data_IF_224570990810
#
_entry.id   IF_224570990810
#
_cell.length_a   1.000
_cell.length_b   1.000
_cell.length_c   1.000
_cell.angle_alpha   90.00
_cell.angle_beta   90.00
_cell.angle_gamma   90.00
#
_symmetry.space_group_name_H-M   'P 1'
#
loop_
_entity.id
_entity.type
_entity.pdbx_description
1 polymer ?
#
# COMPACT_ATOMS: atom_id res chain seq x y z
N UNK A 1 -60.95 -29.72 -29.66
CA UNK A 1 -60.03 -29.41 -29.73
C UNK A 1 -58.51 -29.84 -30.10
N UNK A 2 -58.25 -29.70 -31.43
CA UNK A 2 -56.88 -30.99 -31.60
C UNK A 2 -55.62 -30.66 -30.72
N UNK A 3 -55.09 -32.71 -30.63
CA UNK A 3 -54.00 -32.58 -29.84
C UNK A 3 -52.76 -31.53 -29.33
N UNK A 4 -52.35 -31.14 -30.77
CA UNK A 4 -51.74 -29.81 -30.59
C UNK A 4 -52.02 -28.52 -29.74
N UNK A 5 -53.10 -28.28 -29.95
CA UNK A 5 -53.73 -26.98 -29.24
C UNK A 5 -53.55 -27.43 -27.39
N UNK A 6 -53.83 -28.45 -27.08
CA UNK A 6 -53.68 -28.84 -25.47
C UNK A 6 -52.03 -29.06 -25.22
N UNK A 7 -51.26 -29.77 -26.21
CA UNK A 7 -49.62 -29.83 -25.95
C UNK A 7 -49.42 -28.05 -25.70
N UNK A 8 -49.79 -27.45 -26.35
CA UNK A 8 -48.61 -26.02 -26.68
C UNK A 8 -49.53 -25.31 -25.72
N UNK A 9 -50.74 -25.65 -25.04
CA UNK A 9 -51.43 -25.22 -23.63
C UNK A 9 -50.36 -25.46 -22.49
N UNK A 10 -49.85 -26.86 -22.74
CA UNK A 10 -49.18 -27.36 -21.60
C UNK A 10 -47.79 -27.34 -21.52
N UNK A 11 -47.29 -26.98 -22.65
CA UNK A 11 -46.10 -26.39 -22.83
C UNK A 11 -45.38 -24.82 -22.05
N UNK A 12 -46.65 -24.12 -22.49
CA UNK A 12 -46.93 -23.32 -22.08
C UNK A 12 -47.07 -22.71 -20.60
N UNK A 13 -47.52 -23.69 -19.75
CA UNK A 13 -47.65 -23.21 -18.00
C UNK A 13 -46.52 -24.26 -17.85
N UNK A 14 -45.84 -25.48 -18.26
CA UNK A 14 -44.62 -26.41 -17.88
C UNK A 14 -43.39 -25.43 -18.04
N UNK A 15 -43.15 -24.67 -18.97
CA UNK A 15 -41.68 -23.99 -18.99
C UNK A 15 -42.24 -23.06 -18.04
N UNK A 16 -42.78 -21.95 -18.03
CA UNK A 16 -42.59 -21.15 -16.92
C UNK A 16 -42.74 -21.49 -15.85
N UNK A 17 -43.33 -22.52 -15.31
CA UNK A 17 -43.15 -22.89 -13.67
C UNK A 17 -41.87 -23.73 -13.81
N UNK A 18 -40.92 -24.63 -14.68
CA UNK A 18 -39.69 -25.25 -14.70
C UNK A 18 -38.66 -23.90 -14.72
N UNK A 19 -39.10 -22.92 -15.12
CA UNK A 19 -38.15 -21.55 -15.25
C UNK A 19 -38.19 -21.43 -13.95
N UNK A 20 -39.31 -21.00 -13.27
CA UNK A 20 -39.35 -20.22 -11.99
C UNK A 20 -38.55 -21.47 -10.89
N UNK A 21 -38.56 -22.91 -10.75
CA UNK A 21 -38.28 -23.48 -9.96
C UNK A 21 -36.96 -24.03 -10.27
N UNK A 22 -35.99 -23.75 -11.77
CA UNK A 22 -35.04 -24.09 -11.56
C UNK A 22 -34.64 -22.25 -10.79
N UNK A 23 -34.91 -21.23 -11.08
CA UNK A 23 -34.67 -19.57 -10.43
C UNK A 23 -34.55 -19.70 -9.29
N UNK A 24 -35.58 -20.56 -8.30
CA UNK A 24 -35.82 -20.43 -6.96
C UNK A 24 -34.97 -21.79 -6.61
N UNK A 25 -34.13 -22.76 -7.50
CA UNK A 25 -32.99 -24.01 -6.53
C UNK A 25 -32.05 -22.95 -6.95
N UNK A 26 -31.60 -22.11 -7.87
CA UNK A 26 -30.14 -21.40 -8.16
C UNK A 26 -30.32 -20.54 -7.28
N UNK A 27 -31.41 -19.22 -6.95
CA UNK A 27 -31.32 -18.67 -6.03
C UNK A 27 -31.31 -18.86 -4.54
N UNK A 28 -32.09 -20.12 -3.82
CA UNK A 28 -31.56 -20.71 -2.63
C UNK A 28 -29.96 -21.10 -2.81
N UNK A 29 -29.35 -21.65 -3.67
CA UNK A 29 -28.47 -22.08 -3.49
C UNK A 29 -26.95 -21.05 -3.22
N UNK A 30 -27.26 -20.05 -4.38
CA UNK A 30 -26.70 -18.76 -4.05
C UNK A 30 -26.30 -18.18 -3.07
N UNK A 31 -27.74 -17.75 -2.11
CA UNK A 31 -27.95 -17.36 -0.94
C UNK A 31 -27.25 -18.58 0.23
N UNK A 32 -27.48 -19.55 0.29
CA UNK A 32 -26.73 -20.44 0.57
C UNK A 32 -25.03 -20.12 0.70
N UNK A 33 -24.45 -20.13 -0.77
CA UNK A 33 -23.36 -20.21 -0.98
C UNK A 33 -22.48 -18.78 -0.07
N UNK A 34 -23.33 -17.76 -0.66
CA UNK A 34 -22.57 -16.33 0.15
C UNK A 34 -23.13 -16.31 1.32
N UNK A 35 -23.89 -17.09 2.35
CA UNK A 35 -24.25 -16.72 3.63
C UNK A 35 -23.47 -18.15 4.48
N UNK A 36 -23.02 -19.11 3.90
CA UNK A 36 -22.70 -20.37 4.59
C UNK A 36 -21.06 -20.02 5.25
N UNK A 37 -20.87 -20.36 6.33
CA UNK A 37 -19.00 -20.50 7.03
C UNK A 37 -18.63 -20.93 5.90
N UNK A 38 -17.40 -20.14 5.53
CA UNK A 38 -16.40 -20.21 4.49
C UNK A 38 -16.14 -21.86 4.76
N UNK A 39 -15.89 -22.65 5.95
CA UNK A 39 -15.57 -24.08 5.63
C UNK A 39 -16.85 -25.14 5.04
N UNK A 40 -17.81 -24.57 4.50
CA UNK A 40 -18.97 -25.25 3.19
C UNK A 40 -18.61 -24.61 1.96
N UNK A 41 -17.90 -23.53 1.88
CA UNK A 41 -17.82 -22.75 0.77
C UNK A 41 -16.53 -23.05 0.05
N UNK A 42 -16.20 -21.84 0.33
CA UNK A 42 -14.69 -21.74 -0.03
C UNK A 42 -13.38 -22.80 0.47
N UNK A 43 -13.85 -23.03 1.42
CA UNK A 43 -12.42 -24.16 1.76
C UNK A 43 -12.81 -25.30 1.21
N UNK A 44 -13.84 -25.94 0.56
CA UNK A 44 -13.93 -26.99 0.02
C UNK A 44 -13.41 -27.06 -1.62
N UNK A 45 -12.89 -26.15 -1.86
CA UNK A 45 -11.90 -26.15 -2.87
C UNK A 45 -9.84 -26.24 -2.25
N UNK A 46 -9.42 -27.07 -2.73
CA UNK A 46 -8.05 -26.97 -2.30
C UNK A 46 -7.26 -26.54 -2.66
N UNK A 47 -7.32 -25.52 -3.45
CA UNK A 47 -6.34 -24.16 -4.54
C UNK A 47 -6.90 -23.04 -3.54
N UNK A 48 -7.53 -23.11 -2.65
CA UNK A 48 -8.21 -21.60 -1.93
C UNK A 48 -7.99 -21.64 -0.25
N UNK A 49 -8.03 -23.10 0.10
CA UNK A 49 -7.97 -23.63 1.60
C UNK A 49 -7.28 -23.03 2.33
N UNK A 50 -5.61 -22.98 2.23
CA UNK A 50 -4.99 -22.03 2.28
C UNK A 50 -5.14 -20.61 2.71
N UNK A 51 -5.50 -20.18 1.49
CA UNK A 51 -5.88 -18.73 1.95
C UNK A 51 -7.44 -18.62 3.18
N UNK A 52 -8.33 -19.21 3.11
CA UNK A 52 -9.32 -19.63 4.05
C UNK A 52 -8.96 -19.50 5.42
N UNK A 53 -7.43 -20.55 5.43
CA UNK A 53 -7.06 -20.94 6.98
C UNK A 53 -6.34 -19.78 7.68
N UNK A 54 -5.71 -18.96 6.58
CA UNK A 54 -5.18 -17.72 6.60
C UNK A 54 -5.95 -16.59 7.77
N UNK A 55 -7.27 -16.41 7.06
CA UNK A 55 -8.16 -15.40 6.67
C UNK A 55 -8.23 -15.57 8.17
N UNK A 56 -8.34 -17.58 8.66
CA UNK A 56 -9.18 -17.87 9.73
C UNK A 56 -8.31 -17.15 11.23
N UNK A 57 -7.10 -16.97 10.89
CA UNK A 57 -6.51 -16.37 12.07
C UNK A 57 -6.13 -14.82 12.15
N UNK A 58 -6.80 -14.14 11.10
CA UNK A 58 -6.19 -13.11 11.01
C UNK A 58 -6.93 -11.80 11.79
N UNK A 59 -6.79 -10.42 11.39
CA UNK A 59 -7.40 -9.88 12.05
C UNK A 59 -9.10 -9.44 11.74
N UNK A 60 -8.91 -9.99 10.71
CA UNK A 60 -10.22 -9.70 9.87
C UNK A 60 -11.32 -10.86 9.81
N UNK A 61 -10.68 -11.87 10.86
CA UNK A 61 -11.33 -13.23 10.37
C UNK A 61 -13.37 -13.10 11.29
N UNK A 62 -13.62 -12.34 11.47
CA UNK A 62 -14.97 -11.95 11.68
C UNK A 62 -15.87 -11.55 10.60
N UNK A 63 -15.23 -11.09 9.53
CA UNK A 63 -15.97 -10.72 8.41
C UNK A 63 -15.87 -12.05 7.72
N UNK A 64 -16.84 -11.75 6.92
CA UNK A 64 -17.34 -12.48 5.70
C UNK A 64 -16.40 -11.97 4.14
N UNK A 65 -15.83 -13.06 3.60
CA UNK A 65 -15.46 -13.16 2.82
C UNK A 65 -15.83 -12.39 1.50
N UNK A 66 -17.15 -12.28 1.20
CA UNK A 66 -17.52 -11.80 0.42
C UNK A 66 -17.54 -10.12 0.03
N UNK A 67 -17.33 -9.67 1.97
CA UNK A 67 -17.22 -8.57 2.02
C UNK A 67 -16.42 -8.14 1.30
N UNK A 68 -15.03 -8.50 1.17
CA UNK A 68 -14.12 -7.99 0.62
C UNK A 68 -13.74 -8.44 -0.82
N UNK A 69 -14.11 -9.86 -1.18
CA UNK A 69 -13.75 -10.05 -2.42
C UNK A 69 -15.01 -9.84 -3.82
N UNK A 70 -16.45 -9.44 -2.93
CA UNK A 70 -17.49 -10.02 -3.58
C UNK A 70 -18.00 -10.82 -3.68
N UNK A 71 -18.76 -11.32 -4.68
CA UNK A 71 -19.89 -12.08 -4.74
C UNK A 71 -19.76 -13.08 -6.27
N UNK A 72 -20.06 -13.99 -6.83
CA UNK A 72 -20.07 -14.74 -8.11
C UNK A 72 -20.64 -13.44 -9.40
N UNK A 73 -21.71 -12.69 -8.85
CA UNK A 73 -22.12 -11.59 -9.60
C UNK A 73 -22.02 -9.91 -8.84
N UNK A 74 -21.18 -10.10 -8.14
CA UNK A 74 -20.90 -8.28 -7.68
C UNK A 74 -20.13 -7.68 -8.77
N UNK A 75 -19.68 -7.87 -9.58
CA UNK A 75 -18.58 -7.42 -10.71
C UNK A 75 -19.84 -7.62 -11.89
N UNK A 76 -20.88 -8.51 -12.37
CA UNK A 76 -21.92 -8.86 -13.32
C UNK A 76 -21.22 -9.89 -13.82
N UNK A 77 -21.36 -9.61 -15.23
CA UNK A 77 -21.06 -11.21 -16.24
C UNK A 77 -18.89 -11.36 -16.01
N UNK A 78 -18.49 -10.33 -15.72
CA UNK A 78 -16.82 -10.47 -15.09
C UNK A 78 -16.60 -11.70 -14.34
N UNK A 79 -17.31 -11.46 -12.90
CA UNK A 79 -17.21 -12.54 -12.08
C UNK A 79 -17.31 -14.00 -12.29
N UNK A 80 -18.93 -13.82 -13.23
CA UNK A 80 -19.38 -15.26 -13.50
C UNK A 80 -18.19 -15.66 -14.07
N UNK A 81 -17.93 -15.22 -15.44
CA UNK A 81 -17.05 -15.59 -16.28
C UNK A 81 -16.05 -16.28 -15.68
N UNK A 82 -15.27 -15.54 -14.70
CA UNK A 82 -13.68 -15.89 -13.86
C UNK A 82 -14.26 -16.59 -13.09
N UNK A 83 -14.73 -16.58 -12.84
CA UNK A 83 -15.05 -17.74 -11.15
C UNK A 83 -15.56 -19.03 -12.39
N UNK A 84 -16.63 -19.32 -13.40
CA UNK A 84 -16.59 -20.48 -14.06
C UNK A 84 -15.43 -20.84 -15.33
N UNK A 85 -14.36 -20.26 -15.52
CA UNK A 85 -13.26 -20.00 -15.96
C UNK A 85 -11.79 -20.91 -15.21
N UNK A 86 -12.66 -20.87 -13.96
CA UNK A 86 -11.29 -21.65 -12.96
C UNK A 86 -11.64 -23.07 -12.74
N UNK A 87 -13.11 -23.16 -12.66
CA UNK A 87 -13.67 -24.39 -12.31
C UNK A 87 -13.54 -25.07 -13.72
N UNK A 88 -13.22 -24.38 -15.10
CA UNK A 88 -12.99 -25.33 -16.55
C UNK A 88 -11.87 -25.88 -16.23
N UNK A 89 -10.72 -24.35 -15.95
CA UNK A 89 -9.20 -24.75 -15.46
C UNK A 89 -8.94 -25.64 -14.84
N UNK A 90 -9.42 -25.99 -13.24
CA UNK A 90 -9.95 -27.15 -12.60
C UNK A 90 -10.00 -28.52 -13.37
N UNK A 91 -11.04 -28.68 -14.10
CA UNK A 91 -11.42 -29.61 -14.62
C UNK A 91 -10.64 -30.49 -15.91
N UNK A 92 -9.98 -29.43 -15.89
CA UNK A 92 -8.70 -29.74 -17.26
C UNK A 92 -7.71 -29.88 -16.97
N UNK A 93 -7.65 -29.76 -15.62
CA UNK A 93 -5.84 -30.16 -14.71
C UNK A 93 -4.80 -28.92 -15.47
N UNK A 94 -5.32 -27.79 -16.10
CA UNK A 94 -4.47 -26.79 -16.37
C UNK A 94 -4.45 -25.41 -14.96
N UNK A 95 -2.73 -25.25 -14.84
CA UNK A 95 -2.33 -24.86 -14.20
C UNK A 95 -3.35 -24.34 -13.20
N UNK A 96 -3.19 -24.46 -11.93
CA UNK A 96 -4.47 -24.54 -11.03
C UNK A 96 -3.92 -23.58 -9.93
N UNK A 97 -2.28 -23.77 -9.62
CA UNK A 97 -1.59 -23.68 -8.65
C UNK A 97 -1.57 -21.90 -8.04
N UNK A 98 -1.59 -21.31 -9.19
CA UNK A 98 -1.66 -19.24 -9.33
C UNK A 98 -2.90 -19.08 -9.18
N UNK A 99 -4.07 -19.16 -8.14
CA UNK A 99 -5.35 -18.44 -7.60
C UNK A 99 -5.02 -17.08 -7.07
N UNK A 100 -4.31 -16.38 -7.93
CA UNK A 100 -4.22 -15.23 -7.46
C UNK A 100 -5.19 -13.78 -7.56
N UNK A 101 -5.00 -12.55 -6.64
CA UNK A 101 -6.23 -11.64 -7.37
C UNK A 101 -5.38 -11.24 -8.64
N UNK A 102 -6.05 -10.47 -9.52
CA UNK A 102 -5.67 -9.88 -10.80
C UNK A 102 -5.60 -8.16 -9.95
N UNK A 103 -5.14 -7.43 -11.18
CA UNK A 103 -5.39 -5.70 -10.89
C UNK A 103 -6.81 -5.42 -10.03
N UNK A 104 -7.77 -5.30 -10.94
CA UNK A 104 -9.29 -4.96 -11.15
C UNK A 104 -9.59 -6.10 -9.90
N UNK A 105 -9.30 -6.52 -9.27
CA UNK A 105 -9.61 -7.85 -7.94
C UNK A 105 -9.10 -6.63 -6.81
N UNK A 106 -7.90 -6.18 -6.63
CA UNK A 106 -6.66 -5.84 -6.05
C UNK A 106 -7.59 -4.57 -5.69
N UNK A 107 -8.11 -3.81 -6.66
CA UNK A 107 -8.91 -2.53 -7.05
C UNK A 107 -9.62 -2.13 -5.97
N UNK A 108 -10.69 -3.68 -6.64
CA UNK A 108 -12.39 -3.81 -5.62
C UNK A 108 -12.20 -4.27 -4.26
N UNK A 109 -11.04 -4.72 -4.38
CA UNK A 109 -10.96 -4.97 -2.48
C UNK A 109 -10.00 -3.82 -2.12
N UNK A 110 -9.47 -2.87 -2.62
CA UNK A 110 -8.93 -1.51 -2.19
C UNK A 110 -10.27 -0.62 -2.02
N UNK A 111 -11.73 -0.76 -2.38
CA UNK A 111 -12.56 0.09 -2.42
C UNK A 111 -13.19 -0.41 -1.41
N UNK A 112 -13.24 -2.17 -1.35
CA UNK A 112 -14.21 -2.11 -0.19
C UNK A 112 -13.70 -1.97 1.21
N UNK A 113 -12.48 -1.55 1.59
CA UNK A 113 -11.57 -1.49 2.88
C UNK A 113 -12.53 -0.88 3.20
N UNK A 114 -12.77 1.01 2.17
CA UNK A 114 -12.94 1.59 2.77
C UNK A 114 -14.84 2.19 3.46
N UNK A 115 -15.47 1.30 3.19
CA UNK A 115 -16.55 0.85 4.15
C UNK A 115 -16.62 1.13 5.72
N UNK A 116 -14.84 0.51 6.20
CA UNK A 116 -14.65 0.53 7.60
C UNK A 116 -13.60 1.43 7.61
N UNK A 117 -12.79 1.56 6.81
CA UNK A 117 -11.52 2.55 6.79
C UNK A 117 -11.57 3.96 6.04
N UNK A 118 -12.74 4.35 6.68
CA UNK A 118 -13.23 6.07 5.35
C UNK A 118 -12.15 6.64 5.73
N UNK A 119 -11.56 6.73 7.14
CA UNK A 119 -10.89 7.74 7.51
C UNK A 119 -9.04 7.78 6.69
N UNK A 120 -8.71 6.10 6.74
CA UNK A 120 -7.62 5.90 6.09
C UNK A 120 -7.79 5.96 4.29
N UNK A 121 -8.82 5.22 3.88
CA UNK A 121 -8.76 6.03 2.97
C UNK A 121 -8.49 7.35 2.26
N UNK A 122 -9.60 8.43 3.11
CA UNK A 122 -9.44 9.79 2.99
C UNK A 122 -8.07 10.36 2.93
N UNK A 123 -7.20 9.71 3.94
CA UNK A 123 -6.07 10.19 3.98
C UNK A 123 -4.93 9.69 3.04
N UNK A 124 -5.27 8.79 2.63
CA UNK A 124 -4.34 7.79 1.37
C UNK A 124 -5.11 8.86 0.01
N UNK A 125 -5.89 9.00 -0.13
CA UNK A 125 -6.37 9.66 -1.02
C UNK A 125 -6.01 11.72 -1.05
N UNK A 126 -5.47 11.93 -0.17
CA UNK A 126 -4.87 13.12 0.27
C UNK A 126 -3.15 13.25 0.08
N UNK A 127 -2.93 12.06 -0.11
CA UNK A 127 -1.69 11.99 0.23
C UNK A 127 -1.16 11.55 -1.57
N UNK A 128 0.19 11.50 -1.69
CA UNK A 128 0.82 11.62 -2.81
C UNK A 128 1.04 9.92 -3.34
N UNK A 129 0.58 9.01 -2.06
CA UNK A 129 0.36 7.47 -2.69
C UNK A 129 -0.93 7.00 -3.20
N UNK A 130 -1.84 8.19 -3.23
CA UNK A 130 -3.19 7.81 -4.63
C UNK A 130 -2.44 8.16 -6.02
N UNK A 131 -1.74 9.03 -6.03
CA UNK A 131 -1.19 9.01 -7.12
C UNK A 131 -1.42 7.61 -8.39
N UNK A 132 -2.35 8.41 -9.51
CA UNK A 132 -2.36 7.79 -10.59
C UNK A 132 -1.27 7.09 -12.19
N UNK A 133 -1.84 6.27 -12.35
CA UNK A 133 -1.38 5.86 -13.89
C UNK A 133 -0.47 7.04 -14.65
N UNK A 134 -1.62 7.40 -14.89
CA UNK A 134 -1.46 9.14 -15.88
C UNK A 134 -0.18 10.24 -14.94
N UNK A 135 -0.52 9.83 -13.93
CA UNK A 135 0.67 11.18 -13.08
C UNK A 135 1.88 10.96 -13.52
N UNK A 136 2.23 9.41 -13.38
CA UNK A 136 3.61 8.86 -13.46
C UNK A 136 4.15 8.59 -14.93
N UNK A 137 3.20 7.58 -15.94
CA UNK A 137 3.61 7.36 -16.68
C UNK A 137 3.35 8.20 -17.87
N UNK A 138 2.63 8.87 -17.31
CA UNK A 138 2.71 10.66 -18.85
C UNK A 138 3.39 11.42 -18.22
N UNK A 139 4.24 11.51 -17.05
CA UNK A 139 5.09 13.21 -16.84
C UNK A 139 6.06 13.41 -17.50
N UNK A 140 5.54 14.55 -18.62
CA UNK A 140 6.60 14.51 -19.52
C UNK A 140 8.23 15.20 -18.94
N UNK A 141 8.05 15.82 -17.64
CA UNK A 141 9.07 16.03 -17.04
C UNK A 141 9.98 15.34 -16.73
N UNK A 142 9.61 14.29 -15.67
CA UNK A 142 10.61 13.00 -15.62
C UNK A 142 10.81 12.22 -16.71
N UNK A 143 9.84 12.07 -17.87
CA UNK A 143 9.92 10.85 -19.04
C UNK A 143 11.11 11.37 -19.87
N UNK A 144 11.56 12.50 -20.04
CA UNK A 144 12.50 13.31 -20.90
C UNK A 144 14.06 13.09 -20.31
N UNK A 145 13.90 12.93 -18.58
CA UNK A 145 15.05 12.85 -17.83
C UNK A 145 15.52 10.84 -17.96
N UNK A 146 14.15 10.28 -17.40
CA UNK A 146 14.39 9.09 -17.21
C UNK A 146 13.60 8.25 -18.61
N UNK A 147 14.27 6.97 -18.70
CA UNK A 147 13.17 5.85 -19.74
C UNK A 147 12.28 5.06 -19.33
N UNK A 148 11.17 5.49 -19.43
CA UNK A 148 10.35 4.32 -18.96
C UNK A 148 11.00 2.70 -19.17
N UNK A 149 10.86 2.32 -18.38
CA UNK A 149 10.96 0.85 -18.63
C UNK A 149 10.55 -0.51 -16.99
N UNK A 150 10.90 -1.20 -17.27
CA UNK A 150 10.08 -2.74 -16.75
C UNK A 150 10.23 -2.51 -14.86
N UNK A 151 11.74 -1.66 -14.42
CA UNK A 151 11.41 -1.55 -13.03
C UNK A 151 10.42 -0.12 -12.60
N UNK A 152 10.26 0.42 -13.38
CA UNK A 152 8.98 1.89 -12.79
C UNK A 152 7.29 1.21 -12.35
N UNK A 153 7.32 -0.64 -12.71
CA UNK A 153 5.73 -1.12 -12.50
C UNK A 153 6.39 -1.87 -10.90
N UNK A 154 8.17 -2.08 -10.80
CA UNK A 154 8.12 -2.59 -9.38
C UNK A 154 7.53 -1.55 -8.35
N UNK A 155 7.45 -0.19 -8.18
CA UNK A 155 7.05 0.17 -7.02
C UNK A 155 5.48 1.42 -7.65
N UNK A 156 5.53 1.42 -8.76
CA UNK A 156 4.16 2.53 -9.54
C UNK A 156 3.09 1.45 -10.41
N UNK A 157 3.03 0.35 -10.17
CA UNK A 157 2.27 -0.85 -10.80
C UNK A 157 2.30 -1.93 -10.24
N UNK A 158 2.21 -2.29 -8.94
CA UNK A 158 3.37 -3.57 -7.85
C UNK A 158 1.99 -4.25 -8.90
N UNK A 159 0.47 -4.34 -9.12
CA UNK A 159 -0.32 -5.00 -9.04
C UNK A 159 -0.92 -4.80 -10.79
N UNK A 160 0.28 -4.29 -11.52
CA UNK A 160 -0.41 -4.21 -12.84
C UNK A 160 -0.12 -5.79 -13.43
N UNK A 161 -1.28 -6.18 -14.57
CA UNK A 161 -1.12 -7.62 -14.97
C UNK A 161 -0.34 -7.52 -16.64
N UNK A 162 -0.19 -6.09 -16.64
CA UNK A 162 0.95 -5.70 -18.27
C UNK A 162 1.91 -5.06 -17.97
N UNK A 163 2.77 -5.44 -18.79
CA UNK A 163 4.20 -5.08 -18.35
C UNK A 163 3.99 -3.40 -19.06
N UNK A 164 5.30 -3.01 -18.59
CA UNK A 164 5.43 -1.63 -19.21
C UNK A 164 5.25 -1.63 -20.77
N UNK A 165 5.25 -2.32 -22.02
CA UNK A 165 5.61 -2.33 -23.13
C UNK A 165 3.80 -2.46 -23.43
N UNK A 166 2.89 -2.84 -22.96
CA UNK A 166 1.34 -3.37 -22.65
C UNK A 166 0.60 -2.19 -22.14
N UNK A 167 1.85 -0.96 -21.37
CA UNK A 167 0.55 0.09 -20.79
C UNK A 167 0.65 1.05 -21.48
N UNK A 168 2.07 1.15 -21.67
CA UNK A 168 2.54 2.86 -22.82
C UNK A 168 3.33 2.84 -23.49
N UNK A 169 2.93 3.89 -24.82
CA UNK A 169 3.92 3.92 -25.83
C UNK A 169 3.92 5.41 -26.18
N UNK A 170 5.31 6.02 -26.74
CA UNK A 170 6.68 5.56 -26.77
C UNK A 170 7.09 5.33 -25.73
N UNK A 171 8.47 3.94 -25.60
CA UNK A 171 9.01 4.34 -24.55
C UNK A 171 10.28 4.64 -24.17
N UNK A 172 10.44 5.71 -25.46
CA UNK A 172 11.82 6.86 -25.14
C UNK A 172 11.67 7.56 -24.44
N UNK A 173 12.25 8.66 -24.68
CA UNK A 173 12.28 10.34 -23.41
C UNK A 173 12.13 11.04 -24.85
N UNK A 174 11.55 10.72 -25.91
CA UNK A 174 10.88 12.42 -27.03
C UNK A 174 9.26 12.47 -26.44
N UNK A 175 8.38 11.65 -26.25
CA UNK A 175 7.24 11.23 -26.46
C UNK A 175 6.95 11.66 -27.90
N UNK A 176 5.76 11.91 -27.79
CA UNK A 176 4.23 12.32 -26.61
C UNK A 176 3.82 10.67 -26.21
N UNK A 177 3.82 10.50 -24.86
CA UNK A 177 3.31 9.61 -24.39
C UNK A 177 2.29 8.84 -24.16
N UNK A 178 1.63 8.40 -24.59
CA UNK A 178 0.12 8.07 -23.98
C UNK A 178 -0.08 6.05 -23.57
N UNK A 179 -1.02 5.74 -23.54
CA UNK A 179 -1.72 4.64 -22.75
C UNK A 179 -1.89 3.59 -24.15
N UNK A 180 -1.78 2.68 -24.00
CA UNK A 180 -2.77 1.93 -25.04
C UNK A 180 -3.55 1.42 -24.81
N UNK A 181 -4.33 1.24 -23.42
CA UNK A 181 -5.66 1.26 -23.19
C UNK A 181 -5.91 2.31 -22.35
N UNK A 182 -6.93 3.15 -22.43
CA UNK A 182 -7.13 4.71 -21.72
C UNK A 182 -7.88 4.49 -20.33
N UNK A 183 -8.32 2.97 -20.29
CA UNK A 183 -8.81 2.61 -18.70
C UNK A 183 -7.64 2.86 -17.76
N UNK A 184 -6.65 2.20 -18.05
CA UNK A 184 -5.13 2.17 -17.17
C UNK A 184 -5.13 3.34 -16.68
N UNK A 185 -5.41 4.95 -17.43
CA UNK A 185 -4.49 5.69 -16.84
C UNK A 185 -5.27 6.08 -15.58
N UNK A 186 -6.49 5.88 -15.24
CA UNK A 186 -7.16 6.11 -13.60
C UNK A 186 -6.55 5.06 -12.76
N UNK A 187 -5.95 4.23 -12.70
CA UNK A 187 -5.39 3.22 -11.82
C UNK A 187 -4.66 3.52 -10.58
N UNK A 188 -4.42 3.40 -9.47
CA UNK A 188 -3.65 3.99 -8.45
C UNK A 188 -2.49 3.19 -8.94
N UNK A 189 -1.39 3.90 -8.49
CA UNK A 189 0.43 3.46 -8.41
C UNK A 189 0.61 2.41 -7.00
N UNK A 190 -0.09 2.85 -5.95
CA UNK A 190 0.37 2.07 -4.50
C UNK A 190 -1.10 1.84 -4.27
N UNK A 191 -2.00 0.82 -4.26
CA UNK A 191 -3.48 0.72 -3.70
C UNK A 191 -2.80 0.46 -2.18
N UNK A 192 -3.94 0.16 -1.50
CA UNK A 192 -3.59 -0.56 -0.20
C UNK A 192 -3.21 -1.70 0.34
N UNK A 193 -3.41 -2.77 -0.71
CA UNK A 193 -2.64 -3.98 -0.55
C UNK A 193 -1.36 -4.28 -1.39
N UNK A 194 -0.65 -2.66 -1.13
CA UNK A 194 0.54 -2.49 -1.66
C UNK A 194 1.58 -2.79 -0.12
N UNK A 195 0.61 -2.40 0.84
CA UNK A 195 1.94 -2.29 1.85
C UNK A 195 0.53 -3.31 2.80
N UNK A 196 -0.31 -3.53 2.55
CA UNK A 196 -1.14 -4.39 3.46
C UNK A 196 -1.62 -5.94 3.46
N UNK A 197 -1.29 -6.00 4.16
CA UNK A 197 -1.59 -8.02 3.98
C UNK A 197 -3.04 -8.69 4.96
N UNK A 198 -3.99 -8.71 4.35
CA UNK A 198 -5.38 -8.79 4.78
C UNK A 198 -5.59 -9.85 6.07
N UNK A 199 -4.89 -11.16 5.30
CA UNK A 199 -4.95 -12.77 5.72
C UNK A 199 -3.93 -12.79 7.17
N UNK A 200 -3.07 -11.44 7.11
CA UNK A 200 -2.01 -11.45 8.10
C UNK A 200 -2.79 -12.11 9.42
N UNK A 201 -1.81 -12.92 10.30
CA UNK A 201 -1.88 -13.63 11.81
C UNK A 201 -2.59 -12.26 12.55
N UNK A 202 -3.31 -11.75 13.38
CA UNK A 202 -3.78 -11.29 14.17
C UNK A 202 -4.93 -11.89 15.31
N UNK A 203 -5.13 -10.86 16.29
CA UNK A 203 -6.53 -11.15 17.00
C UNK A 203 -7.22 -9.69 16.47
N UNK A 204 -8.72 -9.62 16.61
CA UNK A 204 -9.10 -8.72 16.10
C UNK A 204 -9.65 -7.48 17.08
N UNK A 205 -10.06 -6.20 16.95
CA UNK A 205 -9.99 -5.24 17.62
C UNK A 205 -11.24 -5.69 18.55
N UNK A 206 -11.42 -5.91 19.88
CA UNK A 206 -12.06 -5.95 20.77
C UNK A 206 -12.31 -4.56 21.97
N UNK A 207 -13.66 -4.37 21.58
CA UNK A 207 -13.88 -3.36 22.65
C UNK A 207 -13.56 -4.12 24.23
N UNK A 208 -12.93 -2.91 24.76
CA UNK A 208 -12.86 -2.88 26.26
C UNK A 208 -13.43 -3.22 26.99
N UNK A 209 -13.11 -4.39 28.04
CA UNK A 209 -14.39 -4.38 28.81
C UNK A 209 -15.08 -3.65 30.06
N UNK A 210 -15.78 -2.98 30.07
CA UNK A 210 -16.75 -1.85 30.84
C UNK A 210 -17.52 -1.53 31.95
N UNK A 211 -16.89 -3.31 32.78
CA UNK A 211 -17.49 -3.64 34.04
C UNK A 211 -16.31 -2.86 35.24
N UNK A 212 -15.37 -2.47 34.20
CA UNK A 212 -14.31 -1.68 35.35
C UNK A 212 -14.04 -0.43 34.30
N UNK A 213 -14.57 0.84 34.38
CA UNK A 213 -14.41 1.87 33.68
C UNK A 213 -12.78 2.55 33.61
N UNK A 214 -12.45 2.33 35.14
CA UNK A 214 -10.60 2.66 34.91
C UNK A 214 -9.47 1.80 34.90
N UNK A 215 -10.22 0.59 33.96
CA UNK A 215 -9.62 -0.01 33.48
C UNK A 215 -9.22 0.03 32.60
N UNK A 216 -9.92 0.38 31.14
CA UNK A 216 -10.86 0.04 29.92
C UNK A 216 -9.17 0.68 29.27
N UNK A 217 -8.31 1.94 30.07
CA UNK A 217 -7.04 3.01 29.02
C UNK A 217 -6.01 2.14 29.59
N UNK A 218 -6.34 1.03 30.92
CA UNK A 218 -4.79 0.00 30.40
C UNK A 218 -4.77 -1.62 30.12
N UNK A 219 -6.48 -1.90 29.68
CA UNK A 219 -6.39 -3.28 28.88
C UNK A 219 -6.00 -2.95 27.42
N UNK A 220 -5.81 -1.92 26.75
CA UNK A 220 -5.71 -1.42 25.40
C UNK A 220 -4.32 -1.82 24.83
N UNK A 221 -4.10 -3.30 24.70
CA UNK A 221 -3.03 -4.12 24.05
C UNK A 221 -2.84 -3.41 23.05
N UNK A 222 -1.49 -2.43 22.86
CA UNK A 222 -0.90 -1.72 21.35
C UNK A 222 -1.19 -3.49 20.08
N UNK A 223 -2.11 -3.05 19.45
CA UNK A 223 -1.77 -4.27 18.26
C UNK A 223 -1.40 -3.05 17.03
N UNK A 224 0.01 -3.03 16.81
CA UNK A 224 0.25 -2.33 15.60
C UNK A 224 0.12 -3.24 14.20
N UNK A 225 -0.48 -2.08 13.71
CA UNK A 225 -1.01 -3.11 11.92
C UNK A 225 0.41 -3.13 11.69
N UNK A 226 0.80 -4.58 11.22
CA UNK A 226 1.75 -4.94 10.57
C UNK A 226 1.74 -4.69 9.07
N UNK A 227 2.21 -3.99 8.61
CA UNK A 227 2.52 -3.00 6.80
C UNK A 227 3.51 -4.50 6.60
N UNK A 228 3.43 -4.38 5.04
CA UNK A 228 4.07 -5.65 4.41
C UNK A 228 4.27 -5.04 2.98
N UNK A 229 5.46 -5.29 2.57
CA UNK A 229 5.75 -5.24 1.51
C UNK A 229 5.27 -6.05 0.26
N UNK A 230 4.83 -6.16 -0.57
CA UNK A 230 4.05 -6.80 -1.62
C UNK A 230 5.21 -6.89 -2.69
N UNK A 231 6.12 -7.71 -3.26
CA UNK A 231 7.05 -7.96 -4.30
C UNK A 231 6.47 -8.63 -5.31
N UNK A 232 6.37 -7.32 -6.32
CA UNK A 232 5.72 -7.95 -8.00
C UNK A 232 6.35 -9.10 -8.57
N UNK A 233 8.05 -9.39 -8.14
CA UNK A 233 8.43 -9.98 -8.92
C UNK A 233 8.23 -11.28 -8.84
N UNK A 234 7.85 -11.65 -7.41
CA UNK A 234 7.81 -12.83 -6.48
C UNK A 234 5.55 -13.15 -6.36
N UNK A 235 5.34 -11.44 -6.90
CA UNK A 235 4.22 -12.03 -6.26
C UNK A 235 3.80 -12.31 -5.16
N UNK A 236 4.60 -12.14 -3.91
CA UNK A 236 4.75 -12.29 -2.54
C UNK A 236 4.31 -10.88 -1.73
N UNK A 237 4.13 -11.59 -0.29
CA UNK A 237 4.31 -10.19 0.55
C UNK A 237 5.14 -10.54 1.89
N UNK A 238 6.09 -9.22 1.78
CA UNK A 238 7.20 -9.66 3.09
C UNK A 238 6.77 -8.56 4.04
N UNK A 239 6.33 -9.61 5.15
CA UNK A 239 6.54 -8.36 6.53
C UNK A 239 7.54 -7.23 6.61
N UNK A 240 7.41 -6.19 7.11
CA UNK A 240 7.78 -4.93 7.74
C UNK A 240 9.36 -5.40 8.34
N UNK A 241 9.18 -6.76 9.63
CA UNK A 241 9.70 -7.18 9.96
C UNK A 241 11.02 -8.25 9.60
N UNK A 242 11.12 -8.38 8.47
CA UNK A 242 11.91 -9.28 7.49
C UNK A 242 12.12 -8.71 6.84
N UNK A 243 11.84 -7.65 6.49
CA UNK A 243 12.59 -6.29 5.42
C UNK A 243 13.96 -6.09 5.82
N UNK A 244 14.60 -6.07 5.41
CA UNK A 244 16.23 -5.55 6.01
C UNK A 244 16.46 -3.75 6.67
N UNK A 245 16.77 -3.96 7.47
CA UNK A 245 17.68 -2.45 8.16
C UNK A 245 18.20 -1.55 7.05
N UNK A 246 17.77 -0.34 6.86
CA UNK A 246 18.94 0.27 5.67
C UNK A 246 20.11 0.70 6.38
N UNK A 247 21.05 -0.12 5.69
CA UNK A 247 22.84 0.60 5.78
C UNK A 247 22.89 2.12 5.06
N UNK A 248 23.00 3.12 5.79
CA UNK A 248 23.21 4.49 4.81
C UNK A 248 24.53 5.22 5.41
N UNK A 249 25.07 5.88 4.08
CA UNK A 249 26.30 6.25 3.70
C UNK A 249 26.15 7.87 3.93
N UNK A 250 27.03 8.47 4.18
CA UNK A 250 27.39 10.11 3.71
C UNK A 250 28.98 9.76 3.58
N UNK A 251 28.86 9.86 2.46
CA UNK A 251 30.47 9.76 2.13
C UNK A 251 30.65 8.20 2.64
N UNK A 252 31.74 8.43 3.61
CA UNK A 252 32.39 7.36 4.14
C UNK A 252 31.95 7.06 5.67
N UNK A 253 30.97 8.14 6.10
CA UNK A 253 30.30 7.96 7.52
C UNK A 253 29.13 7.26 7.22
N UNK A 254 29.07 6.74 8.61
CA UNK A 254 27.67 5.63 8.53
C UNK A 254 26.66 6.79 9.49
N UNK A 255 25.66 6.71 8.72
CA UNK A 255 24.18 7.80 9.49
C UNK A 255 23.47 6.66 9.82
N UNK A 256 23.19 6.76 11.26
CA UNK A 256 22.11 6.53 11.98
C UNK A 256 20.81 6.53 11.32
N UNK A 257 20.11 5.17 11.31
CA UNK A 257 18.76 4.86 10.62
C UNK A 257 17.80 4.43 12.23
N UNK A 258 16.82 5.04 11.59
CA UNK A 258 15.79 4.20 12.87
C UNK A 258 15.77 2.89 13.20
N UNK A 259 15.09 2.16 14.15
CA UNK A 259 15.06 0.75 14.46
C UNK A 259 13.40 0.53 13.99
N UNK A 260 12.80 1.68 13.73
CA UNK A 260 10.95 1.45 13.57
C UNK A 260 10.94 0.67 12.38
N UNK A 261 10.00 -0.41 12.27
CA UNK A 261 9.87 -1.87 11.40
C UNK A 261 9.34 -1.01 10.39
N UNK A 262 8.52 0.18 10.53
CA UNK A 262 7.62 0.39 9.53
C UNK A 262 8.28 1.39 8.47
N UNK A 263 9.29 2.01 8.65
CA UNK A 263 10.20 2.97 8.01
C UNK A 263 10.79 1.52 7.23
N UNK A 264 11.41 0.43 7.62
CA UNK A 264 11.53 -0.80 6.24
C UNK A 264 10.96 -0.65 5.08
N UNK A 265 9.73 -0.39 5.29
CA UNK A 265 8.85 -0.81 4.00
C UNK A 265 8.52 1.05 3.48
N UNK A 266 9.06 1.87 3.56
CA UNK A 266 8.94 3.22 3.11
C UNK A 266 9.82 3.48 2.41
N UNK A 267 11.27 2.89 2.83
CA UNK A 267 12.79 3.18 1.98
C UNK A 267 12.64 1.65 0.97
N UNK A 268 11.77 1.01 0.61
CA UNK A 268 11.44 0.55 -0.62
C UNK A 268 11.05 1.00 -1.83
N UNK A 269 10.68 2.15 -1.75
CA UNK A 269 10.31 3.07 -2.36
C UNK A 269 10.82 4.50 -2.39
N UNK A 270 11.58 4.93 -1.56
CA UNK A 270 11.73 5.74 -1.16
C UNK A 270 13.60 5.40 -0.50
N UNK A 271 14.20 5.20 -1.51
CA UNK A 271 15.59 4.26 -1.22
C UNK A 271 16.60 5.39 -1.53
N UNK A 272 17.81 5.26 -1.21
CA UNK A 272 18.94 5.81 -1.88
C UNK A 272 19.65 4.50 -3.27
N UNK A 273 20.27 5.42 -3.68
CA UNK A 273 21.14 4.62 -4.95
C UNK A 273 21.60 2.99 -4.61
N UNK A 274 22.32 2.55 -5.50
CA UNK A 274 22.84 1.36 -5.04
C UNK A 274 24.13 1.05 -4.35
N UNK A 275 24.59 2.46 -3.90
CA UNK A 275 25.79 2.36 -3.13
C UNK A 275 25.38 2.76 -1.61
N UNK A 276 23.80 3.05 -1.32
CA UNK A 276 23.33 2.99 0.02
C UNK A 276 24.05 5.34 0.35
N UNK A 277 23.96 6.12 -0.66
CA UNK A 277 24.70 6.76 -0.33
C UNK A 277 23.68 8.07 -0.01
N UNK A 278 23.35 8.84 1.56
CA UNK A 278 22.47 9.28 1.36
C UNK A 278 22.10 10.94 0.64
N UNK A 279 20.47 10.88 0.48
CA UNK A 279 20.05 12.00 -0.48
C UNK A 279 20.38 11.90 -1.87
N UNK A 280 20.38 10.45 -2.25
CA UNK A 280 20.75 10.22 -3.62
C UNK A 280 19.34 9.10 -4.03
N UNK A 281 18.88 8.99 -5.29
CA UNK A 281 17.43 8.70 -5.86
C UNK A 281 16.14 9.10 -5.08
N UNK A 282 15.54 8.73 -4.27
CA UNK A 282 13.98 9.08 -3.84
C UNK A 282 14.70 9.15 -2.15
N UNK A 283 15.69 9.14 -1.73
CA UNK A 283 16.52 9.08 -0.13
C UNK A 283 16.06 10.54 0.42
N UNK A 284 15.01 9.80 1.34
CA UNK A 284 14.68 11.05 2.28
C UNK A 284 14.61 11.10 4.01
N UNK A 285 15.38 9.52 3.80
CA UNK A 285 15.99 9.28 5.06
C UNK A 285 16.35 10.79 6.11
N UNK A 286 15.70 10.83 7.44
CA UNK A 286 16.24 11.83 8.13
C UNK A 286 17.77 11.37 8.54
N UNK A 287 18.26 12.76 8.52
CA UNK A 287 19.89 13.00 9.05
C UNK A 287 19.91 14.57 9.62
N UNK A 288 21.27 14.61 10.37
CA UNK A 288 21.69 15.96 10.44
C UNK A 288 20.77 16.02 12.24
N UNK A 289 19.95 17.23 12.26
CA UNK A 289 19.17 17.07 13.39
C UNK A 289 18.35 15.93 13.78
N UNK A 290 17.85 15.60 12.82
CA UNK A 290 16.59 14.38 13.19
C UNK A 290 17.63 12.84 12.34
N UNK A 291 18.52 12.97 12.36
CA UNK A 291 19.44 11.55 12.53
C UNK A 291 18.84 10.85 13.42
N UNK A 292 18.56 9.34 13.27
CA UNK A 292 17.93 8.40 14.16
C UNK A 292 16.69 8.50 13.95
N UNK A 293 16.04 9.59 13.58
CA UNK A 293 14.28 9.25 13.60
C UNK A 293 13.28 8.97 12.48
N UNK A 294 12.46 8.19 12.66
CA UNK A 294 11.42 7.44 11.27
C UNK A 294 10.96 8.51 10.66
N UNK A 295 10.62 8.06 9.61
CA UNK A 295 9.74 8.71 8.73
C UNK A 295 8.60 8.59 9.31
N UNK A 296 8.20 8.19 10.02
CA UNK A 296 6.57 8.49 11.08
C UNK A 296 6.32 9.17 12.27
N UNK A 297 7.47 9.56 12.63
CA UNK A 297 7.86 10.93 13.56
C UNK A 297 7.55 12.23 13.01
N UNK A 298 7.99 12.20 11.76
CA UNK A 298 6.92 13.27 11.30
C UNK A 298 6.15 13.24 10.32
N UNK A 299 5.64 12.52 9.74
CA UNK A 299 4.78 11.66 8.74
C UNK A 299 3.66 11.22 8.88
N UNK A 300 2.58 11.31 8.83
CA UNK A 300 1.35 10.71 9.17
C UNK A 300 1.14 9.34 7.87
N UNK A 301 1.17 8.46 8.43
CA UNK A 301 1.32 6.82 7.72
C UNK A 301 0.38 6.80 6.32
N UNK A 302 -1.01 7.43 6.58
CA UNK A 302 -1.64 7.45 4.97
C UNK A 302 -1.72 8.45 4.27
N UNK A 303 -1.29 9.44 4.75
CA UNK A 303 -1.57 11.27 3.87
C UNK A 303 -0.27 11.54 3.35
N UNK A 304 0.66 11.04 4.41
CA UNK A 304 2.29 11.52 4.24
C UNK A 304 2.44 13.06 4.76
N UNK A 305 1.47 13.50 5.23
CA UNK A 305 1.01 15.03 5.78
C UNK A 305 2.22 15.23 7.32
N UNK A 306 3.05 16.54 6.89
CA UNK A 306 3.86 16.27 8.16
C UNK A 306 3.84 17.56 8.54
N UNK A 307 2.35 18.37 8.31
CA UNK A 307 2.70 20.33 8.61
C UNK A 307 1.72 20.28 10.55
N UNK A 308 2.17 19.17 10.80
CA UNK A 308 1.54 19.57 12.17
C UNK A 308 2.98 18.57 12.98
N UNK A 309 3.60 18.00 12.56
CA UNK A 309 4.90 16.98 13.55
C UNK A 309 5.65 18.11 14.14
N UNK A 310 5.90 19.09 13.59
CA UNK A 310 7.42 19.82 13.99
C UNK A 310 6.86 20.11 16.23
N UNK A 311 5.76 20.44 16.07
CA UNK A 311 4.73 20.53 17.44
C UNK A 311 5.27 19.94 18.21
N UNK A 312 4.61 18.13 17.85
CA UNK A 312 4.83 17.65 18.89
C UNK A 312 6.53 16.90 19.66
N UNK A 313 7.74 17.83 19.37
CA UNK A 313 8.53 17.95 19.54
C UNK A 313 9.52 19.05 20.13
N UNK A 314 9.17 19.97 19.29
CA UNK A 314 9.62 21.62 19.69
C UNK A 314 8.46 22.62 20.37
N UNK A 315 8.62 23.10 20.99
CA UNK A 315 10.11 22.91 21.53
C UNK A 315 10.84 22.08 22.53
N UNK A 316 10.04 21.24 23.37
CA UNK A 316 9.95 20.44 24.00
C UNK A 316 12.03 19.45 24.01
N UNK A 317 11.98 19.38 23.32
CA UNK A 317 13.23 18.32 23.05
C UNK A 317 14.20 19.08 22.17
N UNK A 318 14.03 20.49 21.57
CA UNK A 318 15.30 21.51 21.03
C UNK A 318 15.43 22.77 22.25
N UNK A 319 16.95 22.72 22.18
CA UNK A 319 17.75 23.48 22.95
C UNK A 319 18.07 24.99 21.78
N UNK A 320 17.53 24.97 20.70
CA UNK A 320 17.06 26.34 20.01
C UNK A 320 16.35 27.69 20.28
N UNK A 321 15.45 26.99 21.01
CA UNK A 321 14.38 28.25 21.35
C UNK A 321 13.82 29.03 20.40
N UNK A 322 13.90 28.59 19.00
CA UNK A 322 13.36 28.71 17.79
C UNK A 322 11.90 28.87 17.54
N UNK A 323 11.44 29.16 16.98
CA UNK A 323 9.45 28.81 16.18
C UNK A 323 10.35 28.03 15.12
N UNK A 324 10.64 26.54 14.71
CA UNK A 324 10.93 25.51 14.07
C UNK A 324 10.38 25.96 12.39
N UNK A 325 9.11 25.84 13.05
CA UNK A 325 7.92 26.29 11.89
C UNK A 325 8.25 27.27 11.07
N UNK A 326 8.75 28.19 11.33
CA UNK A 326 9.36 29.57 10.53
C UNK A 326 10.52 29.03 10.04
N UNK A 327 11.60 28.46 10.63
CA UNK A 327 12.91 28.31 9.83
C UNK A 327 12.82 28.30 8.52
N UNK A 328 14.18 29.15 7.80
CA UNK A 328 14.87 28.46 6.52
C UNK A 328 14.89 27.60 6.58
N UNK A 329 14.03 26.34 6.03
CA UNK A 329 13.82 25.16 5.46
C UNK A 329 12.76 24.90 4.97
N UNK A 330 13.08 23.74 3.82
CA UNK A 330 12.04 22.82 2.86
C UNK A 330 10.30 22.75 3.61
N UNK A 331 10.44 22.55 5.05
CA UNK A 331 9.06 22.84 5.80
C UNK A 331 8.37 23.87 5.53
N UNK A 332 8.53 24.83 5.69
CA UNK A 332 8.38 26.65 5.32
C UNK A 332 8.28 26.59 4.12
N UNK A 333 9.34 26.77 3.60
CA UNK A 333 9.32 27.27 1.96
C UNK A 333 10.30 25.98 1.29
N UNK A 334 9.67 24.98 0.03
CA UNK A 334 10.08 23.83 -1.02
C UNK A 334 11.02 24.10 -1.23
N UNK A 335 11.31 25.48 -1.55
CA UNK A 335 11.77 26.14 -2.69
C UNK A 335 13.70 26.46 -1.20
N UNK A 336 13.39 26.47 -0.33
CA UNK A 336 14.87 27.01 0.65
C UNK A 336 15.70 25.40 0.50
N UNK A 337 16.96 25.97 0.51
CA UNK A 337 18.35 25.30 0.04
C UNK A 337 18.51 24.28 1.41
N UNK A 338 17.85 24.75 2.79
CA UNK A 338 17.85 23.37 3.62
C UNK A 338 16.78 22.87 3.66
N UNK A 339 17.09 21.31 3.39
CA UNK A 339 15.99 20.34 3.14
C UNK A 339 15.99 20.05 4.92
N UNK A 340 14.96 19.64 5.11
CA UNK A 340 14.29 19.31 7.10
C UNK A 340 14.67 17.96 6.53
N UNK A 341 14.89 17.06 5.84
CA UNK A 341 15.20 15.73 5.55
C UNK A 341 16.64 15.64 6.17
N UNK A 342 17.83 16.81 6.16
CA UNK A 342 18.66 16.24 6.02
C UNK A 342 19.56 18.03 6.69
N UNK A 343 18.90 19.01 7.32
CA UNK A 343 19.07 20.03 7.94
C UNK A 343 20.38 19.89 8.79
N UNK A 344 21.05 20.42 9.17
CA UNK A 344 22.33 20.61 10.19
C UNK A 344 22.11 21.80 11.02
N UNK A 345 22.78 21.84 12.00
CA UNK A 345 22.75 23.11 13.02
C UNK A 345 23.53 24.11 12.59
N UNK A 346 24.82 23.48 11.56
CA UNK A 346 25.33 24.68 10.76
C UNK A 346 24.48 25.26 9.50
N UNK A 347 23.71 25.16 9.11
CA UNK A 347 22.43 25.60 8.14
C UNK A 347 21.52 26.30 8.81
N UNK A 348 21.63 26.49 10.07
CA UNK A 348 20.53 27.53 10.46
C UNK A 348 21.29 28.38 11.86
N UNK A 349 22.43 28.10 11.51
CA UNK A 349 23.62 29.00 12.40
C UNK A 349 25.12 29.24 11.97
N UNK A 350 24.58 30.07 10.85
CA UNK A 350 26.10 29.77 10.34
C UNK A 350 27.10 30.70 11.57
N UNK A 351 26.78 31.88 11.92
CA UNK A 351 27.95 31.63 13.05
C UNK A 351 28.57 31.04 14.06
N UNK A 352 28.00 29.59 13.70
CA UNK A 352 29.02 28.59 14.61
C UNK A 352 29.97 27.71 13.54
N UNK A 353 29.47 27.96 12.49
CA UNK A 353 30.69 27.54 11.16
C UNK A 353 31.66 28.61 10.97
N UNK A 354 32.00 30.12 11.32
CA UNK A 354 32.72 30.91 11.59
C UNK A 354 34.15 30.59 13.11
N UNK A 355 32.77 30.21 14.20
CA UNK A 355 33.70 29.70 15.54
C UNK A 355 34.91 28.50 15.42
N UNK A 356 34.46 27.34 14.49
CA UNK A 356 35.05 26.25 14.36
C UNK A 356 36.38 26.77 13.38
N UNK A 357 36.22 27.34 11.99
CA UNK A 357 37.10 28.30 11.94
C UNK A 357 38.15 28.86 12.29
N UNK A 358 37.88 30.05 13.27
CA UNK A 358 38.81 30.56 14.21
C UNK A 358 39.50 29.66 14.68
N UNK A 359 38.94 28.80 15.59
CA UNK A 359 40.21 27.93 16.60
C UNK A 359 40.60 26.77 15.98
N UNK A 360 40.28 26.85 14.59
CA UNK A 360 41.15 25.83 14.22
C UNK A 360 42.53 26.77 13.78
N UNK A 361 42.42 27.98 13.83
CA UNK A 361 44.04 29.20 13.25
C UNK A 361 44.49 28.83 14.55
N UNK A 362 44.43 28.94 15.62
CA UNK A 362 44.48 29.41 17.28
C UNK A 362 45.20 28.17 17.92
N UNK A 363 45.65 26.98 17.34
CA UNK A 363 45.62 25.72 18.12
C UNK A 363 46.94 24.81 17.08
N UNK A 364 47.36 25.26 16.24
CA UNK A 364 48.70 24.46 15.63
C UNK A 364 50.09 25.19 16.26
N UNK A 365 50.35 25.96 17.40
CA UNK A 365 52.22 26.00 17.77
C UNK A 365 51.35 25.72 19.44
N UNK A 366 52.61 24.51 19.32
CA UNK A 366 53.18 24.31 20.74
C UNK A 366 51.87 23.33 21.54
N UNK A 367 52.45 21.81 21.41
CA UNK A 367 52.31 21.43 22.29
C UNK A 367 53.45 19.73 21.82
N UNK A 368 54.24 19.91 22.76
CA UNK A 368 55.66 19.11 22.93
C UNK A 368 55.10 18.63 24.26
N UNK A 369 54.15 17.00 23.85
CA UNK A 369 55.26 16.10 25.06
C UNK A 369 54.51 14.72 24.71
#
# INVERSE_FOLDING_TARGET
MTVKKKIFRKILIIIPLLILLVLIAFGSFYTYWNSAPPSRTCASCHEIEGAVNMFAESYHRNLRCTECHGTAISNGIHSLKEKGSMIVKHAKNENTEDIRLNEDQVLAVTDNCARCHADEKAKWLSGGHSARYQDIFLNEKHNRTEQLNFDCLRCHGMFADIDINGLVEPLDKKGPWKFKDNKMASHPVIPCLACHQVHAKGSPRMSPNYSNPKDAFYQRKVTNSKVSFYNRQDQTKVPAEDLPKLKLWEGELPVEVSDDVQMRNCIQCHAPNARHQAGTGDDLTPRGVHEGLSCIDCHELHSNDARHSCSNCHPAVSNCNLDVTKMNTSYFDSKSPNNIHWVACIDCHPERKARKTKNKIVTSKNYRF
#
